data_IF_967561039718
#
_entry.id   IF_967561039718
#
_cell.length_a   1.000
_cell.length_b   1.000
_cell.length_c   1.000
_cell.angle_alpha   90.00
_cell.angle_beta   90.00
_cell.angle_gamma   90.00
#
_symmetry.space_group_name_H-M   'P 1'
#
loop_
_entity.id
_entity.type
_entity.pdbx_description
1 polymer ?
#
# COMPACT_ATOMS: atom_id res chain seq x y z
N UNK A 1 -3.24 4.41 27.33
CA UNK A 1 -2.42 5.73 27.51
C UNK A 1 -1.47 5.62 26.96
N UNK A 2 -1.18 5.87 25.29
CA UNK A 2 0.03 5.69 24.37
C UNK A 2 1.10 6.19 24.26
N UNK A 3 1.63 6.21 25.77
CA UNK A 3 2.98 7.18 25.98
C UNK A 3 4.04 6.66 25.38
N UNK A 4 4.47 5.66 25.60
CA UNK A 4 5.76 4.77 24.89
C UNK A 4 6.11 5.33 23.50
N UNK A 5 4.77 4.94 22.69
CA UNK A 5 5.22 4.90 21.13
C UNK A 5 5.32 6.08 20.74
N UNK A 6 5.33 7.11 21.32
CA UNK A 6 5.30 8.79 20.49
C UNK A 6 6.66 9.16 20.78
N UNK A 7 7.59 8.58 21.89
CA UNK A 7 8.82 9.16 21.48
C UNK A 7 9.82 8.57 20.76
N UNK A 8 9.50 7.31 19.75
CA UNK A 8 10.01 6.77 18.36
C UNK A 8 9.38 7.91 17.35
N UNK A 9 8.83 8.62 17.92
CA UNK A 9 8.22 9.67 16.58
C UNK A 9 9.35 10.76 16.60
N UNK A 10 9.93 11.64 17.61
CA UNK A 10 11.33 12.30 17.55
C UNK A 10 12.32 11.15 16.87
N UNK A 11 12.55 10.29 16.79
CA UNK A 11 13.15 10.04 16.47
C UNK A 11 13.60 9.18 14.51
N UNK A 12 12.12 9.17 14.44
CA UNK A 12 11.60 8.47 12.96
C UNK A 12 11.41 10.00 12.08
N UNK A 13 11.32 11.14 11.96
CA UNK A 13 11.76 12.41 11.03
C UNK A 13 11.38 11.82 9.57
N UNK A 14 12.19 10.70 9.60
CA UNK A 14 12.36 10.22 8.25
C UNK A 14 11.63 9.03 7.73
N UNK A 15 10.53 8.93 8.42
CA UNK A 15 9.77 7.74 7.43
C UNK A 15 8.59 8.54 7.62
N UNK A 16 7.26 8.28 6.85
CA UNK A 16 6.00 8.85 6.88
C UNK A 16 5.14 8.75 7.55
N UNK A 17 4.78 9.70 8.27
CA UNK A 17 3.27 9.78 9.62
C UNK A 17 2.09 8.33 9.39
N UNK A 18 1.54 8.83 8.01
CA UNK A 18 0.58 7.85 7.66
C UNK A 18 0.71 6.44 8.04
N UNK A 19 2.05 5.76 7.38
CA UNK A 19 2.29 4.67 8.01
C UNK A 19 2.25 4.12 8.92
N UNK A 20 2.86 5.18 10.33
CA UNK A 20 2.87 4.58 11.57
C UNK A 20 1.51 4.82 11.86
N UNK A 21 0.91 6.10 11.42
CA UNK A 21 -0.65 5.76 11.99
C UNK A 21 -1.66 4.22 11.51
N UNK A 22 -1.25 4.38 10.16
CA UNK A 22 -1.72 2.83 10.00
C UNK A 22 -1.85 1.61 10.85
N UNK A 23 -0.38 1.27 11.04
CA UNK A 23 0.32 0.74 12.23
C UNK A 23 -0.65 0.70 13.48
N UNK A 24 -0.71 1.59 13.81
CA UNK A 24 -0.91 1.89 15.49
C UNK A 24 -2.64 1.03 15.37
N UNK A 25 -3.25 1.98 14.09
CA UNK A 25 -4.66 1.45 13.79
C UNK A 25 -4.87 -0.06 13.88
N UNK A 26 -3.79 -0.82 13.01
CA UNK A 26 -4.18 -2.58 13.20
C UNK A 26 -4.01 -2.84 14.54
N UNK A 27 -2.35 -2.14 14.88
CA UNK A 27 -2.46 -2.76 16.32
C UNK A 27 -3.73 -2.55 17.77
N UNK A 28 -4.65 -1.12 17.46
CA UNK A 28 -5.38 -1.19 18.27
C UNK A 28 -6.63 -2.20 17.73
N UNK A 29 -6.82 -2.92 16.76
CA UNK A 29 -7.94 -3.16 15.90
C UNK A 29 -7.47 -4.84 16.62
N UNK A 30 -6.40 -5.03 16.22
CA UNK A 30 -6.27 -6.91 16.24
C UNK A 30 -5.33 -7.32 16.96
N UNK A 31 -4.76 -6.18 18.29
CA UNK A 31 -4.06 -6.20 19.00
C UNK A 31 -2.50 -6.25 18.67
N UNK A 32 -1.44 -6.68 19.15
CA UNK A 32 -0.03 -6.75 19.16
C UNK A 32 0.56 -7.88 18.37
N UNK A 33 1.21 -7.87 17.72
CA UNK A 33 2.09 -8.71 17.12
C UNK A 33 2.41 -8.64 15.58
N UNK A 34 3.50 -9.79 15.13
CA UNK A 34 4.30 -9.48 13.75
C UNK A 34 3.62 -9.79 12.78
N UNK A 35 2.54 -10.28 12.54
CA UNK A 35 1.47 -10.52 11.63
C UNK A 35 0.67 -9.06 11.80
N UNK A 36 0.39 -8.15 12.72
CA UNK A 36 -0.81 -7.22 12.97
C UNK A 36 -0.05 -5.99 12.42
N UNK A 37 1.50 -5.97 12.15
CA UNK A 37 2.75 -4.92 11.64
C UNK A 37 3.03 -5.48 10.46
N UNK A 38 2.40 -6.11 9.57
CA UNK A 38 2.36 -6.86 8.04
C UNK A 38 1.06 -6.73 7.76
N UNK A 39 -0.09 -6.56 7.91
CA UNK A 39 -1.40 -6.60 7.63
C UNK A 39 -1.95 -5.37 7.18
N UNK A 40 -0.96 -4.27 7.11
CA UNK A 40 -1.19 -3.18 6.48
C UNK A 40 -0.50 -2.72 4.99
N UNK A 41 0.86 -3.67 5.10
CA UNK A 41 1.62 -3.61 3.79
C UNK A 41 0.83 -4.52 3.06
N UNK A 42 0.60 -5.94 3.34
CA UNK A 42 -0.78 -7.07 2.70
C UNK A 42 -1.46 -6.36 2.35
N UNK A 43 -2.78 -5.71 2.90
CA UNK A 43 -3.97 -4.60 2.28
C UNK A 43 -3.74 -3.94 0.90
N UNK A 44 -2.10 -3.10 1.45
CA UNK A 44 -2.21 -1.94 0.59
C UNK A 44 -1.56 -2.94 -0.66
N UNK A 45 -0.78 -4.22 -0.79
CA UNK A 45 -0.41 -4.64 -1.57
C UNK A 45 -1.61 -5.22 -2.41
N UNK A 46 -2.36 -5.90 -1.49
CA UNK A 46 -3.63 -6.07 -2.73
C UNK A 46 -4.61 -4.75 -3.21
N UNK A 47 -4.36 -3.48 -2.80
CA UNK A 47 -4.43 -2.77 -3.27
C UNK A 47 -3.79 -2.03 -4.08
N UNK A 48 -2.66 -2.15 -4.85
CA UNK A 48 -2.04 -2.25 -5.62
C UNK A 48 -2.23 -2.75 -6.46
N UNK A 49 -2.97 -4.05 -6.39
CA UNK A 49 -3.20 -4.83 -7.65
C UNK A 49 -4.33 -4.85 -7.95
N UNK A 50 -5.92 -4.30 -7.20
CA UNK A 50 -6.71 -3.86 -7.48
C UNK A 50 -6.39 -2.34 -8.43
N UNK A 51 -5.66 -1.76 -8.18
CA UNK A 51 -5.25 -0.11 -8.46
C UNK A 51 -4.74 -1.04 -10.14
N UNK A 52 -3.80 -1.61 -10.35
CA UNK A 52 -2.99 -1.87 -11.36
C UNK A 52 -4.01 -2.51 -12.64
N UNK A 53 -4.67 -3.42 -12.16
CA UNK A 53 -5.85 -3.77 -13.52
C UNK A 53 -6.88 -2.62 -13.36
N UNK A 54 -7.26 -1.50 -12.54
CA UNK A 54 -8.64 -0.71 -12.97
C UNK A 54 -7.67 0.56 -13.80
N UNK A 55 -6.30 0.82 -13.73
CA UNK A 55 -5.68 1.68 -14.06
C UNK A 55 -5.49 1.06 -15.87
N UNK A 56 -4.98 -0.33 -15.75
CA UNK A 56 -4.74 -0.71 -16.91
C UNK A 56 -6.07 -1.12 -17.78
N UNK A 57 -7.12 -1.05 -17.31
CA UNK A 57 -8.59 -1.75 -17.44
C UNK A 57 -8.78 -0.22 -18.79
N UNK A 58 -8.51 0.67 -18.16
CA UNK A 58 -9.41 2.01 -18.38
C UNK A 58 -8.40 3.17 -19.55
N UNK A 59 -7.16 3.23 -19.35
CA UNK A 59 -6.23 2.85 -20.35
C UNK A 59 -6.35 2.23 -21.50
N UNK A 60 -6.65 0.99 -21.84
CA UNK A 60 -6.59 0.21 -22.82
C UNK A 60 -7.80 -0.54 -22.67
N UNK A 61 -8.28 -1.88 -22.43
CA UNK A 61 -8.70 -2.85 -21.95
C UNK A 61 -8.58 -3.97 -20.85
N UNK A 62 -9.93 -4.70 -20.75
CA UNK A 62 -9.77 -5.43 -18.99
C UNK A 62 -8.76 -6.62 -19.84
N UNK A 63 -8.60 -7.23 -20.99
CA UNK A 63 -7.10 -7.95 -21.09
C UNK A 63 -6.06 -7.36 -20.63
N UNK A 64 -5.85 -6.28 -20.87
CA UNK A 64 -4.51 -5.88 -21.02
C UNK A 64 -4.73 -5.95 -19.13
N UNK A 65 -5.37 -5.00 -18.93
CA UNK A 65 -5.65 -5.54 -17.09
C UNK A 65 -5.06 -6.50 -16.75
N UNK A 66 -5.81 -7.81 -17.33
CA UNK A 66 -5.55 -8.65 -16.75
C UNK A 66 -3.92 -9.22 -16.89
N UNK A 67 -3.53 -8.99 -17.64
CA UNK A 67 -1.90 -9.12 -18.33
C UNK A 67 -1.12 -8.46 -17.49
N UNK A 68 -1.19 -7.15 -16.93
CA UNK A 68 -0.58 -5.98 -16.18
C UNK A 68 -0.55 -6.40 -15.14
N UNK A 69 -1.65 -7.09 -14.23
CA UNK A 69 -1.87 -7.90 -12.85
C UNK A 69 -0.92 -9.25 -13.08
N UNK A 70 -0.70 -9.99 -14.01
CA UNK A 70 0.02 -11.21 -13.68
C UNK A 70 1.68 -10.93 -13.85
N UNK A 71 1.99 -9.67 -14.51
CA UNK A 71 3.51 -9.38 -14.67
C UNK A 71 3.74 -8.70 -13.16
N UNK A 72 2.73 -8.08 -12.48
CA UNK A 72 2.65 -7.76 -11.34
C UNK A 72 3.07 -8.37 -10.53
N UNK A 73 2.66 -9.47 -10.20
CA UNK A 73 2.52 -10.78 -9.28
C UNK A 73 3.88 -11.45 -10.11
N UNK A 74 4.17 -11.79 -11.34
CA UNK A 74 5.58 -12.69 -11.55
C UNK A 74 6.93 -11.95 -10.82
N UNK A 75 6.49 -10.40 -10.51
CA UNK A 75 7.57 -9.45 -9.87
C UNK A 75 7.78 -9.97 -8.02
N UNK A 76 9.07 -11.07 -7.77
CA UNK A 76 9.57 -11.41 -6.45
C UNK A 76 9.23 -9.90 -5.88
N UNK A 77 9.60 -8.57 -6.05
CA UNK A 77 10.27 -7.42 -4.91
C UNK A 77 8.43 -7.47 -4.25
N UNK A 78 7.15 -7.49 -5.15
CA UNK A 78 6.47 -7.26 -4.58
C UNK A 78 6.12 -8.30 -3.73
N UNK A 79 6.05 -9.47 -3.73
CA UNK A 79 6.16 -10.52 -2.86
C UNK A 79 6.80 -10.13 -1.48
N UNK A 80 8.15 -9.58 -1.87
CA UNK A 80 9.15 -9.69 -0.74
C UNK A 80 8.51 -8.55 0.59
N UNK A 81 8.48 -7.12 -0.12
CA UNK A 81 8.02 -6.10 0.43
C UNK A 81 6.38 -6.25 1.03
N UNK A 82 5.24 -7.17 0.33
CA UNK A 82 4.52 -7.71 0.99
C UNK A 82 4.34 -8.32 2.21
N UNK A 83 5.58 -8.44 2.87
CA UNK A 83 5.79 -9.26 3.63
C UNK A 83 6.35 -8.65 4.83
N UNK A 84 7.14 -7.31 4.61
CA UNK A 84 7.81 -6.73 5.56
C UNK A 84 7.23 -5.23 5.92
N UNK A 85 6.79 -5.09 7.00
CA UNK A 85 6.26 -3.60 7.52
C UNK A 85 7.03 -2.45 7.07
N UNK A 86 6.91 -2.13 5.78
CA UNK A 86 8.01 -1.13 5.17
C UNK A 86 6.72 0.05 4.21
N UNK A 87 7.03 1.20 4.02
CA UNK A 87 5.76 2.51 4.07
C UNK A 87 5.86 2.00 2.15
N UNK A 88 7.17 1.46 1.70
CA UNK A 88 7.06 1.60 0.31
C UNK A 88 5.91 1.42 -0.63
N UNK A 89 5.31 -0.45 -0.10
CA UNK A 89 3.92 -0.28 -0.66
C UNK A 89 2.99 0.33 -0.85
N UNK A 90 2.80 1.08 0.42
CA UNK A 90 1.71 1.91 0.66
C UNK A 90 1.90 3.23 -0.44
N UNK A 91 3.20 3.48 -0.17
CA UNK A 91 3.60 4.74 -1.08
C UNK A 91 3.24 4.63 -2.67
N UNK A 92 3.75 3.56 -3.51
CA UNK A 92 3.50 3.13 -4.44
C UNK A 92 1.91 2.79 -4.89
N UNK A 93 0.98 1.66 -3.94
CA UNK A 93 -0.27 2.12 -4.00
C UNK A 93 -0.88 3.41 -3.86
N UNK A 94 -0.75 4.22 -3.58
CA UNK A 94 -1.15 5.74 -3.36
C UNK A 94 -0.39 6.63 -4.58
N UNK A 95 0.57 6.35 -5.17
CA UNK A 95 1.34 6.88 -6.41
C UNK A 95 0.48 6.45 -6.93
N UNK A 96 0.17 5.20 -7.40
CA UNK A 96 -0.53 4.49 -8.61
C UNK A 96 -2.29 5.26 -8.37
N UNK A 97 -3.03 5.44 -7.55
CA UNK A 97 -4.38 5.74 -6.87
C UNK A 97 -4.05 7.53 -7.57
N UNK A 98 -2.90 7.97 -7.24
CA UNK A 98 -3.15 9.82 -7.77
C UNK A 98 -2.87 9.75 -9.13
N UNK A 99 -2.27 8.65 -9.64
CA UNK A 99 -2.55 8.49 -11.21
C UNK A 99 -3.43 8.51 -11.69
N UNK A 100 -4.48 7.04 -10.82
CA UNK A 100 -5.74 6.85 -11.54
C UNK A 100 -6.97 7.79 -11.85
N UNK A 101 -6.48 8.46 -10.45
CA UNK A 101 -7.57 9.60 -10.41
C UNK A 101 -7.24 10.68 -11.21
N UNK A 102 -6.04 11.15 -11.49
CA UNK A 102 -5.84 12.07 -12.65
C UNK A 102 -6.70 11.53 -14.16
N UNK A 103 -6.15 10.59 -14.63
CA UNK A 103 -6.71 9.72 -15.39
C UNK A 103 -8.04 9.65 -15.81
N UNK A 104 -8.73 10.00 -14.39
CA UNK A 104 -10.14 10.12 -14.27
C UNK A 104 -10.67 11.26 -14.02
N UNK A 105 -9.62 12.29 -14.04
CA UNK A 105 -10.46 13.27 -14.13
C UNK A 105 -10.26 14.14 -15.43
N UNK A 106 -9.26 13.44 -16.68
CA UNK A 106 -8.92 14.27 -17.60
C UNK A 106 -10.55 13.66 -18.71
N UNK A 107 -10.71 12.44 -18.47
CA UNK A 107 -11.59 11.67 -18.81
C UNK A 107 -13.12 12.04 -18.71
N UNK A 108 -13.65 13.06 -17.86
CA UNK A 108 -14.60 13.69 -17.14
C UNK A 108 -15.33 14.44 -18.07
#
# INVERSE_FOLDING_TARGET
MFTGYLEFEKLNLAQPLLFTAAMALSYKLFGFGLVQSRLISVAFSGFLVLLTYLTARRLYNAKIGLISVGLLMCNPLIFRYSRIARPEIMLTALGLLSVYLLISSIES
#
